data_IF_776343902636
#
_entry.id   IF_776343902636
#
_cell.length_a   1.000
_cell.length_b   1.000
_cell.length_c   1.000
_cell.angle_alpha   90.00
_cell.angle_beta   90.00
_cell.angle_gamma   90.00
#
_symmetry.space_group_name_H-M   'P 1'
#
loop_
_entity.id
_entity.type
_entity.pdbx_description
1 polymer ?
#
# COMPACT_ATOMS: atom_id res chain seq x y z
N UNK A 1 -37.58 -19.85 9.00
CA UNK A 1 -37.43 -20.70 7.85
C UNK A 1 -37.30 -20.00 6.34
N UNK A 2 -36.43 -20.83 6.03
CA UNK A 2 -35.34 -20.18 4.50
C UNK A 2 -34.79 -18.72 4.57
N UNK A 3 -33.56 -18.99 4.18
CA UNK A 3 -32.47 -17.91 3.53
C UNK A 3 -33.04 -17.78 1.76
N UNK A 4 -33.07 -16.73 1.13
CA UNK A 4 -33.18 -16.21 0.08
C UNK A 4 -31.71 -15.36 -0.48
N UNK A 5 -30.94 -16.39 -0.61
CA UNK A 5 -29.84 -15.60 -1.54
C UNK A 5 -29.42 -16.64 -1.97
N UNK A 6 -29.50 -17.94 -2.94
CA UNK A 6 -29.59 -18.57 -3.84
C UNK A 6 -28.81 -18.04 -5.24
N UNK A 7 -27.97 -17.52 -5.57
CA UNK A 7 -27.65 -17.37 -6.63
C UNK A 7 -27.95 -18.17 -8.03
N UNK A 8 -28.30 -18.45 -9.17
CA UNK A 8 -28.67 -19.19 -10.00
C UNK A 8 -27.35 -19.61 -10.12
N UNK A 9 -27.40 -21.26 -10.43
CA UNK A 9 -26.32 -21.61 -10.86
C UNK A 9 -25.86 -21.36 -12.71
N UNK A 10 -24.55 -20.81 -12.41
CA UNK A 10 -24.23 -20.33 -13.70
C UNK A 10 -23.69 -21.06 -14.72
N UNK A 11 -24.03 -21.24 -16.08
CA UNK A 11 -23.81 -22.32 -16.91
C UNK A 11 -22.32 -22.38 -17.25
N UNK A 12 -21.96 -23.48 -18.15
CA UNK A 12 -20.16 -23.71 -19.05
C UNK A 12 -20.17 -22.85 -19.57
N UNK A 13 -20.91 -22.55 -20.35
CA UNK A 13 -20.29 -21.29 -21.31
C UNK A 13 -19.90 -19.87 -20.23
N UNK A 14 -20.45 -19.36 -19.52
CA UNK A 14 -20.36 -18.46 -18.96
C UNK A 14 -19.02 -18.28 -17.66
N UNK A 15 -18.81 -19.57 -17.30
CA UNK A 15 -17.15 -19.75 -16.88
C UNK A 15 -16.26 -19.41 -17.91
N UNK A 16 -16.66 -19.66 -19.06
CA UNK A 16 -15.66 -19.09 -20.44
C UNK A 16 -14.51 -17.99 -20.41
N UNK A 17 -15.63 -17.11 -20.05
CA UNK A 17 -15.75 -15.67 -20.45
C UNK A 17 -15.18 -14.89 -18.93
N UNK A 18 -15.26 -15.19 -18.02
CA UNK A 18 -14.71 -14.82 -16.46
C UNK A 18 -13.13 -14.91 -16.45
N UNK A 19 -12.28 -13.46 -16.88
CA UNK A 19 -11.25 -13.56 -16.65
C UNK A 19 -10.66 -13.46 -15.09
N UNK A 20 -10.02 -15.11 -15.60
CA UNK A 20 -9.28 -15.59 -14.11
C UNK A 20 -7.68 -14.64 -14.50
N UNK A 21 -7.84 -13.93 -12.96
CA UNK A 21 -6.41 -13.29 -12.28
C UNK A 21 -5.75 -14.56 -11.76
N UNK A 22 -4.79 -14.21 -11.88
CA UNK A 22 -3.61 -15.67 -11.93
C UNK A 22 -3.55 -15.09 -10.20
N UNK A 23 -3.68 -15.74 -9.48
CA UNK A 23 -3.60 -15.73 -8.08
C UNK A 23 -1.69 -15.99 -7.60
N UNK A 24 -1.03 -16.21 -8.52
CA UNK A 24 0.39 -16.59 -8.76
C UNK A 24 0.73 -15.89 -9.35
N UNK A 25 1.12 -14.75 -9.25
CA UNK A 25 2.37 -13.93 -9.74
C UNK A 25 3.74 -13.98 -9.27
N UNK A 26 4.99 -14.75 -9.61
CA UNK A 26 6.04 -15.58 -9.38
C UNK A 26 6.53 -14.53 -8.75
N UNK A 27 6.56 -13.08 -8.90
CA UNK A 27 7.10 -11.73 -7.96
C UNK A 27 7.73 -11.80 -6.68
N UNK A 28 6.42 -12.30 -5.66
CA UNK A 28 6.47 -12.91 -4.69
C UNK A 28 7.97 -13.40 -4.18
N UNK A 29 8.21 -14.56 -4.79
CA UNK A 29 9.21 -15.85 -4.96
C UNK A 29 10.58 -15.26 -4.67
N UNK A 30 10.90 -13.89 -5.72
CA UNK A 30 12.32 -13.45 -5.69
C UNK A 30 12.55 -12.68 -4.38
N UNK A 31 11.56 -11.82 -3.36
CA UNK A 31 11.87 -10.80 -2.51
C UNK A 31 12.64 -11.74 -1.27
N UNK A 32 11.76 -13.24 -0.90
CA UNK A 32 12.20 -13.68 0.38
C UNK A 32 13.74 -14.06 -0.44
N UNK A 33 14.28 -14.41 -1.35
CA UNK A 33 15.99 -15.22 -1.72
C UNK A 33 16.95 -13.95 -1.29
N UNK A 34 16.27 -12.72 -1.23
CA UNK A 34 17.40 -11.98 -1.66
C UNK A 34 17.41 -11.24 -0.09
N UNK A 35 16.67 -11.72 0.73
CA UNK A 35 16.95 -11.69 2.72
C UNK A 35 17.91 -13.05 3.59
N UNK A 36 17.40 -14.11 2.66
CA UNK A 36 18.18 -15.04 3.63
C UNK A 36 19.84 -14.92 3.10
N UNK A 37 20.03 -14.58 2.26
CA UNK A 37 21.30 -14.29 1.62
C UNK A 37 22.50 -13.49 2.64
N UNK A 38 22.17 -12.55 3.33
CA UNK A 38 22.48 -11.86 3.91
C UNK A 38 23.01 -12.14 5.29
N UNK A 39 22.08 -13.29 5.89
CA UNK A 39 22.67 -13.87 7.33
C UNK A 39 23.54 -14.81 7.25
N UNK A 40 24.29 -15.47 6.41
CA UNK A 40 25.52 -16.04 6.58
C UNK A 40 27.13 -15.85 6.79
N UNK A 41 26.73 -14.82 6.86
CA UNK A 41 28.20 -14.12 6.90
C UNK A 41 28.71 -13.41 8.17
N UNK A 42 28.67 -14.24 9.18
CA UNK A 42 29.75 -13.84 10.39
C UNK A 42 29.62 -15.03 11.55
N UNK A 43 30.19 -15.70 11.94
CA UNK A 43 31.18 -15.99 13.39
C UNK A 43 32.11 -17.12 13.15
N UNK A 44 33.06 -17.14 13.01
CA UNK A 44 34.84 -17.50 13.27
C UNK A 44 35.08 -18.13 14.43
N UNK A 45 35.48 -19.51 14.30
CA UNK A 45 36.35 -19.92 15.22
C UNK A 45 35.96 -20.93 16.39
N UNK A 46 35.93 -22.00 16.44
CA UNK A 46 36.08 -22.63 18.07
C UNK A 46 36.05 -23.77 17.87
N UNK A 47 37.38 -24.79 18.36
CA UNK A 47 37.64 -26.18 18.82
C UNK A 47 37.50 -26.85 17.69
N UNK A 48 38.69 -27.69 17.38
CA UNK A 48 39.10 -28.82 16.84
C UNK A 48 39.01 -30.31 17.91
N UNK A 49 38.59 -31.24 18.15
CA UNK A 49 38.63 -32.51 18.87
C UNK A 49 38.67 -33.72 17.54
N UNK A 50 39.80 -34.01 17.29
CA UNK A 50 39.98 -35.56 16.77
C UNK A 50 39.20 -36.73 17.28
N UNK A 51 39.04 -37.60 16.71
CA UNK A 51 38.60 -38.72 17.22
C UNK A 51 38.33 -39.84 16.02
N UNK A 52 39.07 -40.96 15.87
CA UNK A 52 39.67 -42.12 15.04
C UNK A 52 38.63 -42.43 13.46
N UNK A 53 39.75 -42.76 12.54
CA UNK A 53 39.51 -43.65 11.69
C UNK A 53 39.11 -45.41 11.95
N UNK A 54 38.17 -45.56 12.35
CA UNK A 54 37.92 -47.09 12.33
C UNK A 54 37.20 -48.13 10.91
N UNK A 55 38.13 -48.75 10.24
CA UNK A 55 38.09 -49.28 9.05
C UNK A 55 37.44 -50.43 8.79
N UNK A 56 36.07 -51.03 8.36
CA UNK A 56 35.16 -51.89 8.40
C UNK A 56 33.97 -51.61 7.06
N UNK A 57 34.90 -52.25 6.08
CA UNK A 57 33.79 -52.52 4.58
C UNK A 57 32.68 -53.71 5.40
N UNK A 58 31.37 -53.86 5.41
CA UNK A 58 30.30 -54.42 5.90
C UNK A 58 29.63 -54.60 4.31
N UNK A 59 29.47 -55.38 3.17
CA UNK A 59 28.75 -55.50 2.59
C UNK A 59 27.45 -55.74 2.68
N UNK A 60 26.34 -54.68 2.63
CA UNK A 60 25.11 -55.23 3.04
C UNK A 60 24.51 -54.59 1.74
N UNK A 61 23.36 -55.23 0.80
CA UNK A 61 22.99 -55.65 0.08
C UNK A 61 21.83 -54.01 0.11
N UNK A 62 21.39 -53.44 -0.96
CA UNK A 62 20.62 -52.36 -1.17
C UNK A 62 19.37 -52.98 -1.19
N UNK A 63 18.94 -52.65 -0.07
CA UNK A 63 17.34 -52.76 0.60
C UNK A 63 16.48 -51.70 -0.63
N UNK A 64 15.59 -51.70 -1.17
CA UNK A 64 15.14 -51.50 -1.65
C UNK A 64 14.96 -50.13 -1.81
N UNK A 65 15.16 -48.79 -2.67
CA UNK A 65 15.50 -46.95 -1.84
C UNK A 65 13.87 -47.08 -1.37
N UNK A 66 13.23 -46.69 -0.37
CA UNK A 66 12.61 -45.54 0.05
C UNK A 66 11.61 -45.19 -0.65
N UNK A 67 11.30 -45.31 -1.58
CA UNK A 67 9.53 -44.67 -2.71
C UNK A 67 9.81 -43.83 -1.76
N UNK A 68 10.20 -42.22 -2.68
CA UNK A 68 9.33 -40.97 -1.90
C UNK A 68 8.05 -41.11 -1.86
N UNK A 69 7.60 -40.70 -0.23
CA UNK A 69 6.22 -41.43 -0.19
C UNK A 69 5.42 -39.92 -0.87
N UNK A 70 6.03 -38.97 -1.56
CA UNK A 70 5.66 -37.59 -1.92
C UNK A 70 6.19 -37.70 -3.19
N UNK A 71 5.20 -37.70 -4.23
CA UNK A 71 5.22 -37.31 -5.40
C UNK A 71 4.45 -35.79 -5.70
N UNK A 72 5.06 -34.80 -7.21
CA UNK A 72 4.37 -33.65 -6.79
C UNK A 72 3.23 -33.49 -7.28
N UNK A 73 2.33 -34.47 -7.43
CA UNK A 73 0.79 -34.75 -7.42
C UNK A 73 0.01 -34.85 -6.23
N UNK A 74 1.00 -34.21 -5.04
CA UNK A 74 0.05 -34.23 -3.89
C UNK A 74 -0.74 -33.17 -3.36
N UNK A 75 -2.46 -33.68 -3.90
CA UNK A 75 -3.53 -33.18 -3.71
C UNK A 75 -3.60 -32.76 -1.86
N UNK A 76 -3.04 -31.32 -1.59
CA UNK A 76 -3.02 -31.08 -0.31
C UNK A 76 -4.45 -31.08 0.69
N UNK A 77 -5.15 -30.80 -0.32
CA UNK A 77 -6.43 -30.53 0.41
C UNK A 77 -7.73 -31.46 -0.44
N UNK A 78 -8.52 -31.93 0.26
CA UNK A 78 -10.07 -33.08 0.06
C UNK A 78 -11.16 -32.02 0.41
N UNK A 79 -11.85 -31.93 -0.61
CA UNK A 79 -13.09 -30.71 -0.43
C UNK A 79 -14.17 -31.89 -0.21
N UNK A 80 -14.93 -32.05 1.35
CA UNK A 80 -15.73 -32.67 1.59
C UNK A 80 -16.96 -31.87 1.77
N UNK A 81 -17.08 -30.98 1.21
CA UNK A 81 -18.41 -30.23 1.78
C UNK A 81 -17.80 -29.36 3.13
N UNK A 82 -16.61 -29.18 3.61
CA UNK A 82 -16.55 -28.19 4.75
C UNK A 82 -16.78 -26.97 4.62
N UNK A 83 -17.10 -26.77 6.07
CA UNK A 83 -17.80 -25.13 6.56
C UNK A 83 -16.54 -24.41 6.28
N UNK A 84 -16.29 -23.31 5.80
CA UNK A 84 -15.22 -22.11 5.66
C UNK A 84 -14.17 -22.59 4.66
N UNK A 85 -14.75 -23.44 3.34
CA UNK A 85 -13.61 -23.65 2.75
C UNK A 85 -13.49 -22.74 1.90
N UNK A 86 -14.32 -21.69 1.77
CA UNK A 86 -14.09 -20.61 0.47
C UNK A 86 -13.04 -19.22 0.99
N UNK A 87 -12.67 -18.43 -0.17
CA UNK A 87 -11.34 -17.62 0.82
C UNK A 87 -11.97 -16.27 1.21
N UNK A 88 -11.73 -15.83 2.35
CA UNK A 88 -12.43 -15.18 3.72
C UNK A 88 -11.32 -13.95 3.31
N UNK A 89 -12.05 -12.94 3.66
CA UNK A 89 -11.44 -11.39 3.98
C UNK A 89 -11.30 -11.01 5.17
N UNK A 90 -10.37 -10.94 5.54
CA UNK A 90 -9.73 -10.37 7.07
C UNK A 90 -10.33 -9.29 8.13
N UNK A 91 -11.06 -9.37 8.78
CA UNK A 91 -11.84 -7.99 9.61
C UNK A 91 -10.95 -7.46 9.72
N UNK A 92 -9.30 -7.55 10.46
CA UNK A 92 -8.53 -6.15 10.29
C UNK A 92 -7.52 -5.65 9.51
N UNK A 93 -7.41 -6.40 8.29
CA UNK A 93 -6.11 -6.28 7.67
C UNK A 93 -6.99 -6.32 6.37
N UNK A 94 -8.30 -6.86 6.23
CA UNK A 94 -9.08 -6.64 4.84
C UNK A 94 -8.76 -7.30 3.85
N UNK A 95 -7.29 -8.23 3.93
CA UNK A 95 -6.56 -9.31 2.85
C UNK A 95 -7.88 -10.52 2.89
N UNK A 96 -8.06 -10.74 1.82
CA UNK A 96 -8.32 -12.08 0.96
C UNK A 96 -7.57 -13.09 0.67
N UNK A 97 -7.80 -14.25 2.03
CA UNK A 97 -7.05 -15.30 1.86
C UNK A 97 -7.78 -16.90 2.17
N UNK A 98 -7.47 -17.86 1.16
CA UNK A 98 -8.27 -19.03 1.95
C UNK A 98 -7.65 -19.91 2.98
N UNK A 99 -8.85 -19.99 3.63
CA UNK A 99 -9.19 -21.21 4.81
C UNK A 99 -8.41 -22.52 4.99
N UNK A 100 -7.23 -23.05 5.54
CA UNK A 100 -6.50 -24.04 5.51
C UNK A 100 -5.74 -24.17 4.23
N UNK A 101 -5.57 -23.01 3.17
CA UNK A 101 -4.21 -23.64 2.39
C UNK A 101 -3.00 -22.49 3.25
N UNK A 102 -2.32 -23.53 3.24
CA UNK A 102 -0.76 -23.18 4.08
C UNK A 102 -0.19 -21.85 3.36
N UNK A 103 -0.26 -21.81 2.30
CA UNK A 103 0.56 -20.15 1.72
C UNK A 103 -0.14 -19.49 1.63
N UNK A 104 -1.57 -19.57 1.66
CA UNK A 104 -2.28 -17.86 1.85
C UNK A 104 -2.30 -17.73 3.41
N UNK A 105 -2.38 -18.84 4.18
CA UNK A 105 -2.09 -18.78 5.77
C UNK A 105 -0.78 -17.99 6.65
N UNK A 106 0.02 -18.36 5.82
CA UNK A 106 1.68 -17.89 5.89
C UNK A 106 1.71 -15.85 5.29
N UNK A 107 1.08 -16.02 4.19
CA UNK A 107 1.34 -14.99 3.24
C UNK A 107 0.10 -14.29 4.13
N UNK A 108 -1.12 -14.32 4.43
CA UNK A 108 -1.59 -13.52 5.33
C UNK A 108 -1.12 -12.96 6.86
N UNK A 109 -0.52 -13.91 7.68
CA UNK A 109 -0.03 -14.06 8.77
C UNK A 109 0.78 -12.62 8.58
N UNK A 110 1.92 -12.66 7.51
CA UNK A 110 2.99 -11.94 7.14
C UNK A 110 2.45 -10.58 7.04
N UNK A 111 1.36 -10.54 5.68
CA UNK A 111 1.01 -9.42 6.06
C UNK A 111 -0.10 -8.71 6.87
N UNK A 112 -0.78 -9.61 7.66
CA UNK A 112 -1.42 -8.89 9.02
C UNK A 112 -0.52 -8.13 9.81
N UNK A 113 0.88 -8.98 10.03
CA UNK A 113 1.59 -8.29 11.45
C UNK A 113 2.15 -7.11 10.86
N UNK A 114 2.81 -7.06 9.57
CA UNK A 114 2.92 -5.39 8.86
C UNK A 114 2.18 -4.51 8.80
N UNK A 115 0.91 -5.01 8.22
CA UNK A 115 0.29 -3.98 8.37
C UNK A 115 -0.83 -3.23 9.65
N UNK A 116 -1.28 -4.38 10.78
CA UNK A 116 -1.57 -4.10 11.75
C UNK A 116 0.18 -3.43 12.42
N UNK A 117 0.66 -3.59 12.48
CA UNK A 117 1.81 -2.97 13.06
C UNK A 117 1.81 -1.28 12.50
N UNK A 118 2.52 -1.26 10.94
CA UNK A 118 2.74 0.20 10.53
C UNK A 118 1.61 0.76 10.65
N UNK A 119 0.09 0.54 10.92
CA UNK A 119 -0.80 1.42 11.35
C UNK A 119 -0.74 1.76 12.99
N UNK A 120 0.33 1.26 13.66
CA UNK A 120 -0.35 1.79 15.18
C UNK A 120 0.69 2.95 15.20
N UNK A 121 0.03 4.28 16.08
CA UNK A 121 0.60 5.39 15.67
C UNK A 121 1.20 5.73 17.59
N UNK A 122 2.69 6.06 17.38
CA UNK A 122 3.26 6.30 19.02
C UNK A 122 3.38 7.78 18.65
N UNK A 123 2.99 8.41 19.99
CA UNK A 123 2.95 9.68 19.94
C UNK A 123 4.43 10.19 20.16
N UNK A 124 4.52 11.34 18.60
CA UNK A 124 6.18 12.00 18.17
C UNK A 124 6.23 12.86 19.35
N UNK A 125 7.12 13.65 19.52
CA UNK A 125 7.87 14.51 20.07
C UNK A 125 7.11 15.98 19.80
N UNK A 126 7.41 16.33 18.49
CA UNK A 126 6.86 17.19 17.90
C UNK A 126 5.79 17.08 16.75
N UNK A 127 5.11 16.78 17.86
CA UNK A 127 4.08 16.84 16.27
C UNK A 127 2.94 18.28 16.22
N UNK A 128 2.97 18.03 14.87
CA UNK A 128 2.25 19.18 14.48
C UNK A 128 0.64 18.90 14.15
N UNK A 129 -0.06 19.34 15.34
CA UNK A 129 -1.61 18.69 15.06
C UNK A 129 -2.01 20.17 14.71
N UNK A 130 -2.90 19.80 13.10
CA UNK A 130 -3.32 20.73 12.27
C UNK A 130 -4.90 21.42 12.42
N UNK A 131 -5.54 19.51 12.79
CA UNK A 131 -7.18 19.96 12.68
C UNK A 131 -7.18 18.76 14.02
N UNK A 132 -8.43 19.09 15.03
CA UNK A 132 -8.98 18.26 15.99
C UNK A 132 -10.57 17.84 15.48
N UNK A 133 -10.88 16.52 16.12
CA UNK A 133 -12.28 15.94 15.88
C UNK A 133 -12.42 15.13 17.01
N UNK A 134 -13.68 14.94 17.59
CA UNK A 134 -14.03 14.05 18.43
C UNK A 134 -13.47 12.73 18.21
N UNK A 135 -13.50 12.20 17.21
CA UNK A 135 -12.67 10.87 16.67
C UNK A 135 -11.60 10.28 16.25
N UNK A 136 -10.55 11.81 16.90
CA UNK A 136 -9.03 11.62 16.38
C UNK A 136 -8.79 13.01 15.99
N UNK A 137 -8.01 13.25 15.39
CA UNK A 137 -6.63 14.24 14.97
C UNK A 137 -6.19 14.23 13.96
N UNK A 138 -5.97 15.46 13.20
CA UNK A 138 -4.59 15.15 12.01
C UNK A 138 -3.51 15.94 11.97
N UNK A 139 -2.24 15.73 12.08
CA UNK A 139 -1.06 15.79 11.71
C UNK A 139 -0.57 16.52 10.57
N UNK A 140 -0.05 17.04 10.17
CA UNK A 140 1.00 17.63 9.25
C UNK A 140 2.32 17.12 9.47
N UNK A 141 3.14 16.35 8.17
CA UNK A 141 4.37 16.34 8.48
C UNK A 141 4.84 17.22 6.92
N UNK A 142 6.20 18.03 7.32
CA UNK A 142 6.22 18.65 5.99
C UNK A 142 8.00 17.93 5.52
N UNK A 143 8.62 18.23 4.76
CA UNK A 143 9.90 17.71 3.98
C UNK A 143 11.27 17.90 5.27
N UNK A 144 11.08 19.27 5.80
CA UNK A 144 11.85 19.55 6.96
C UNK A 144 11.38 18.97 8.03
N UNK A 145 11.04 17.96 8.41
CA UNK A 145 10.75 17.29 9.65
C UNK A 145 11.60 15.87 9.92
N UNK A 146 11.45 15.54 10.79
CA UNK A 146 12.27 14.90 10.90
C UNK A 146 12.30 13.64 11.08
N UNK A 147 13.56 12.37 10.62
CA UNK A 147 13.86 11.44 9.76
C UNK A 147 12.54 10.37 10.05
N UNK A 148 12.44 10.15 11.64
CA UNK A 148 11.48 9.17 12.10
C UNK A 148 10.25 9.75 11.66
N UNK A 149 9.63 10.49 11.19
CA UNK A 149 8.29 10.90 10.72
C UNK A 149 8.27 9.87 9.59
N UNK A 150 9.27 10.71 8.68
CA UNK A 150 9.59 9.91 6.97
C UNK A 150 9.60 8.65 6.90
N UNK A 151 10.59 7.96 7.72
CA UNK A 151 10.58 6.29 8.03
C UNK A 151 8.90 5.82 8.29
N UNK A 152 8.14 6.69 9.11
CA UNK A 152 6.72 6.20 9.14
C UNK A 152 5.89 6.51 8.14
N UNK A 153 6.01 7.10 7.15
CA UNK A 153 4.86 7.80 6.27
C UNK A 153 5.86 6.75 5.05
N UNK A 154 6.88 6.43 4.51
CA UNK A 154 7.24 5.05 4.15
C UNK A 154 6.84 3.57 3.94
N UNK A 155 6.52 3.30 5.35
CA UNK A 155 5.88 2.36 5.87
C UNK A 155 4.38 2.28 5.28
N UNK A 156 3.69 3.64 5.84
CA UNK A 156 2.51 4.14 5.40
C UNK A 156 1.67 3.82 3.61
N UNK A 157 3.12 4.54 2.95
CA UNK A 157 3.22 4.10 1.21
C UNK A 157 3.33 2.82 1.25
N UNK A 158 4.12 1.96 1.41
CA UNK A 158 3.77 0.93 1.68
C UNK A 158 2.70 -0.12 1.36
N UNK A 159 1.98 0.25 2.58
CA UNK A 159 1.03 -0.28 2.71
C UNK A 159 -0.34 0.29 1.77
N UNK A 160 -0.43 1.46 1.23
CA UNK A 160 -1.35 1.73 0.40
C UNK A 160 -0.71 1.02 -1.09
N UNK A 161 0.26 1.11 -1.23
CA UNK A 161 1.00 0.80 -2.61
C UNK A 161 0.71 -0.65 -2.99
N UNK A 162 0.99 -1.60 -1.83
CA UNK A 162 0.40 -2.87 -1.99
C UNK A 162 -0.89 -3.12 -2.05
N UNK A 163 -2.13 -2.08 -1.24
CA UNK A 163 -3.48 -2.49 -1.40
C UNK A 163 -4.01 -1.90 -2.65
N UNK A 164 -3.18 -0.61 -2.79
CA UNK A 164 -3.81 0.01 -4.87
C UNK A 164 -2.65 -0.84 -5.80
N UNK A 165 -2.20 -1.50 -5.83
CA UNK A 165 -1.43 -2.42 -6.76
C UNK A 165 -0.43 -1.78 -7.26
N UNK A 166 0.03 -0.68 -6.96
CA UNK A 166 1.36 0.30 -7.70
C UNK A 166 2.50 0.07 -6.84
N UNK A 167 2.72 -0.59 -8.13
CA UNK A 167 4.54 -0.92 -7.93
C UNK A 167 5.50 0.08 -8.17
N UNK A 168 4.89 1.34 -7.01
CA UNK A 168 5.95 2.79 -7.54
C UNK A 168 7.23 2.37 -6.46
N UNK A 169 8.83 2.87 -6.95
CA UNK A 169 9.58 2.87 -6.00
C UNK A 169 9.35 4.44 -4.86
N UNK A 170 9.22 3.78 -3.78
CA UNK A 170 9.01 5.16 -2.68
C UNK A 170 9.88 6.00 -2.36
N UNK A 171 11.00 5.86 -3.23
CA UNK A 171 12.15 6.59 -2.86
C UNK A 171 12.17 8.48 -3.78
N UNK A 172 11.19 7.79 -4.78
CA UNK A 172 10.52 9.19 -5.39
C UNK A 172 9.65 10.00 -4.70
N UNK A 173 8.54 9.54 -3.76
CA UNK A 173 7.57 10.13 -3.68
C UNK A 173 7.71 11.62 -2.72
N UNK A 174 8.82 11.84 -2.21
CA UNK A 174 9.01 12.58 -1.14
C UNK A 174 10.11 14.08 -1.86
N UNK A 175 8.87 14.54 -2.87
CA UNK A 175 9.52 16.32 -3.15
C UNK A 175 9.40 17.24 -2.26
N UNK A 176 10.78 17.31 -2.34
CA UNK A 176 11.17 18.90 -1.75
C UNK A 176 10.03 20.00 -1.06
N UNK A 177 8.79 19.98 -2.08
CA UNK A 177 7.56 20.97 -1.89
C UNK A 177 6.18 19.74 -1.17
N UNK A 178 6.50 18.86 -1.25
CA UNK A 178 5.74 18.00 -0.66
C UNK A 178 4.72 17.87 0.98
N UNK A 179 4.11 18.26 1.26
CA UNK A 179 3.28 18.12 2.22
C UNK A 179 2.15 16.98 2.54
N UNK A 180 2.78 16.22 3.53
CA UNK A 180 1.31 14.54 4.38
C UNK A 180 0.84 15.25 5.31
N UNK A 181 -0.12 14.67 5.31
CA UNK A 181 -1.31 14.71 6.15
C UNK A 181 -1.76 13.62 6.90
N UNK A 182 -1.76 13.23 8.36
CA UNK A 182 -1.97 11.68 8.88
C UNK A 182 -3.35 12.04 9.49
N UNK A 183 -4.32 11.20 9.59
CA UNK A 183 -4.72 10.58 10.42
C UNK A 183 -5.31 10.03 11.39
N UNK A 184 -4.83 10.23 12.70
CA UNK A 184 -4.86 9.34 13.97
C UNK A 184 -6.39 8.82 14.66
N UNK A 185 -6.87 8.29 14.69
CA UNK A 185 -8.39 7.79 15.73
C UNK A 185 -7.43 7.62 17.11
N UNK A 186 -8.57 8.30 17.60
CA UNK A 186 -8.75 7.87 19.26
C UNK A 186 -10.16 7.62 19.85
N UNK A 187 -10.13 6.30 20.76
CA UNK A 187 -9.14 6.38 21.50
C UNK A 187 -8.12 5.10 21.10
N UNK A 188 -8.19 4.39 19.68
CA UNK A 188 -7.24 3.41 19.43
C UNK A 188 -5.98 3.85 19.37
N UNK A 189 -5.38 5.20 18.63
CA UNK A 189 -4.14 5.51 18.30
C UNK A 189 -3.91 5.05 17.16
N UNK A 190 -4.76 5.10 15.96
CA UNK A 190 -3.95 4.27 14.96
C UNK A 190 -4.13 4.78 13.82
N UNK A 191 -3.18 5.23 12.79
CA UNK A 191 -3.24 5.34 11.68
C UNK A 191 -4.84 5.24 11.05
N UNK A 192 -5.42 5.84 10.50
CA UNK A 192 -6.83 5.44 9.98
C UNK A 192 -6.96 6.13 8.66
N UNK A 193 -6.24 7.18 8.13
CA UNK A 193 -5.75 7.85 6.52
C UNK A 193 -4.62 8.59 6.24
N UNK A 194 -4.51 8.83 5.59
CA UNK A 194 -3.27 9.54 5.06
C UNK A 194 -3.82 10.62 3.39
N UNK A 195 -3.01 11.10 3.48
CA UNK A 195 -3.10 12.02 2.33
C UNK A 195 -1.40 12.86 1.72
N UNK A 196 -1.10 12.40 0.75
CA UNK A 196 -0.09 13.30 0.02
C UNK A 196 -0.29 14.23 -1.15
N UNK A 197 0.36 15.83 -0.82
CA UNK A 197 0.35 16.49 -1.81
C UNK A 197 1.31 17.19 -2.39
N UNK A 198 1.35 17.84 -2.89
CA UNK A 198 2.22 18.74 -3.75
C UNK A 198 1.65 19.51 -4.43
N UNK A 199 2.65 20.73 -4.65
CA UNK A 199 2.67 22.13 -5.59
C UNK A 199 2.80 21.98 -6.96
N UNK A 200 2.41 22.07 -7.35
CA UNK A 200 1.62 22.62 -9.36
C UNK A 200 1.05 23.92 -9.53
N UNK A 201 0.98 24.19 -10.67
CA UNK A 201 0.93 25.53 -11.08
C UNK A 201 -0.27 25.27 -12.18
N UNK A 202 -0.47 23.79 -12.96
CA UNK A 202 -1.80 23.77 -13.36
C UNK A 202 -2.19 22.17 -13.98
N UNK A 203 -2.85 21.92 -14.40
CA UNK A 203 -3.75 20.26 -14.60
C UNK A 203 -4.70 20.31 -15.76
N UNK A 204 -4.66 18.98 -16.41
CA UNK A 204 -5.75 18.82 -17.22
C UNK A 204 -6.95 18.51 -16.33
N UNK A 205 -7.93 18.67 -17.30
CA UNK A 205 -9.47 18.22 -17.40
C UNK A 205 -9.73 16.77 -17.35
N UNK A 206 -10.16 16.07 -16.43
CA UNK A 206 -10.85 14.39 -16.85
C UNK A 206 -11.55 14.82 -18.15
N UNK A 207 -11.56 14.17 -19.11
CA UNK A 207 -12.75 14.23 -20.18
C UNK A 207 -13.05 12.69 -20.07
N UNK A 208 -12.60 11.23 -20.38
CA UNK A 208 -13.21 9.77 -20.25
C UNK A 208 -12.26 9.34 -19.39
N UNK A 209 -13.05 8.28 -18.32
CA UNK A 209 -13.04 7.75 -17.12
C UNK A 209 -11.95 5.87 -17.72
N UNK A 210 -12.43 5.64 -18.86
CA UNK A 210 -12.12 4.37 -19.37
C UNK A 210 -11.46 4.72 -21.15
N UNK A 211 -10.67 4.44 -21.27
CA UNK A 211 -9.15 4.73 -20.61
C UNK A 211 -9.35 6.22 -19.94
N UNK A 212 -8.67 6.42 -19.07
CA UNK A 212 -8.23 7.76 -18.64
C UNK A 212 -8.06 8.38 -19.29
N UNK A 213 -8.46 9.22 -19.88
CA UNK A 213 -7.61 10.58 -20.93
C UNK A 213 -8.16 11.82 -20.15
N UNK A 214 -7.14 13.04 -20.34
CA UNK A 214 -7.49 14.19 -19.95
C UNK A 214 -6.99 15.10 -21.14
N UNK A 215 -7.91 16.48 -20.81
CA UNK A 215 -7.98 17.55 -21.93
C UNK A 215 -6.39 17.40 -22.37
N UNK A 216 -6.01 18.33 -23.67
CA UNK A 216 -4.24 18.56 -23.83
C UNK A 216 -4.49 20.28 -23.22
N UNK A 217 -5.85 21.25 -22.91
CA UNK A 217 -5.57 22.67 -22.18
C UNK A 217 -5.28 22.07 -20.58
N UNK A 218 -4.41 22.94 -20.19
CA UNK A 218 -3.55 23.38 -19.16
C UNK A 218 -4.85 24.50 -17.89
N UNK A 219 -5.39 23.84 -17.37
CA UNK A 219 -5.96 24.67 -16.42
C UNK A 219 -5.48 25.13 -15.30
N UNK A 220 -5.26 26.57 -14.37
CA UNK A 220 -5.00 26.73 -13.48
C UNK A 220 -4.70 26.08 -12.09
N UNK A 221 -3.86 25.05 -11.33
CA UNK A 221 -4.01 24.71 -9.97
C UNK A 221 -3.42 24.57 -9.18
N UNK A 222 -3.41 24.16 -7.75
CA UNK A 222 -2.40 24.78 -6.72
C UNK A 222 -2.04 23.95 -6.34
N UNK A 223 -3.05 23.01 -6.01
CA UNK A 223 -2.70 21.55 -5.16
C UNK A 223 -2.67 20.12 -6.19
N UNK A 224 -1.64 18.77 -6.28
CA UNK A 224 -1.79 17.76 -6.72
C UNK A 224 -1.72 17.15 -5.61
N UNK A 225 -3.34 16.10 -5.33
CA UNK A 225 -3.01 15.26 -4.14
C UNK A 225 -2.82 13.65 -4.76
N UNK A 226 -1.19 13.72 -4.67
CA UNK A 226 -1.02 12.74 -5.05
C UNK A 226 -1.02 10.82 -4.61
N UNK A 227 -1.43 11.40 -3.30
CA UNK A 227 -1.81 9.88 -2.88
C UNK A 227 -3.03 10.46 -1.70
N UNK A 228 -3.88 9.76 -1.66
CA UNK A 228 -4.99 9.62 -0.92
C UNK A 228 -5.00 8.15 -0.04
N UNK A 229 -5.34 7.84 0.96
CA UNK A 229 -5.69 6.58 1.39
C UNK A 229 -6.50 6.90 2.67
N UNK A 230 -7.47 5.85 3.26
CA UNK A 230 -8.13 5.43 4.22
C UNK A 230 -9.14 3.87 4.42
N UNK A 231 -7.93 3.59 5.64
CA UNK A 231 -8.32 2.30 6.24
C UNK A 231 -9.81 1.74 5.72
N UNK A 232 -9.72 0.25 5.03
CA UNK A 232 -11.13 -0.13 4.55
C UNK A 232 -12.09 0.09 5.53
N UNK A 233 -11.83 -0.08 6.68
CA UNK A 233 -13.06 -0.69 7.71
C UNK A 233 -13.45 0.92 8.59
N UNK A 234 -12.00 1.95 8.28
CA UNK A 234 -13.07 3.20 8.13
C UNK A 234 -13.05 4.00 6.83
N UNK A 235 -13.15 3.64 5.85
CA UNK A 235 -13.99 4.41 4.82
C UNK A 235 -15.20 4.66 4.66
N UNK A 236 -15.41 5.66 4.03
CA UNK A 236 -16.93 6.31 4.37
C UNK A 236 -17.42 6.96 6.08
N UNK A 237 -16.84 7.18 6.53
CA UNK A 237 -16.90 7.57 7.68
C UNK A 237 -15.97 9.29 7.87
N UNK A 238 -16.01 9.88 6.87
CA UNK A 238 -15.78 10.68 6.33
C UNK A 238 -14.23 11.07 6.48
N UNK A 239 -13.09 10.14 6.82
CA UNK A 239 -11.61 10.70 7.17
C UNK A 239 -10.88 11.40 5.71
N UNK A 240 -10.99 10.60 4.48
CA UNK A 240 -10.74 11.59 3.13
C UNK A 240 -10.73 12.66 2.81
N UNK A 241 -12.28 12.87 3.66
CA UNK A 241 -12.94 14.27 3.24
C UNK A 241 -12.76 15.49 3.94
N UNK A 242 -11.80 15.01 5.40
CA UNK A 242 -11.44 15.44 6.52
C UNK A 242 -9.86 15.67 6.31
N UNK A 243 -9.44 15.18 5.46
CA UNK A 243 -8.08 14.87 5.54
C UNK A 243 -8.03 16.02 4.24
N UNK A 244 -8.81 15.82 3.03
CA UNK A 244 -8.38 17.37 2.21
C UNK A 244 -8.98 18.53 3.19
N UNK A 245 -9.95 18.50 3.28
CA UNK A 245 -10.57 20.25 3.85
C UNK A 245 -9.67 20.65 4.66
N UNK A 246 -8.99 20.07 5.68
CA UNK A 246 -7.72 20.22 5.84
C UNK A 246 -6.40 20.87 5.30
N UNK A 247 -6.29 19.84 4.64
CA UNK A 247 -4.72 20.23 3.47
C UNK A 247 -5.46 21.45 2.92
N UNK A 248 -6.92 21.62 2.71
CA UNK A 248 -7.18 22.88 1.71
C UNK A 248 -6.88 24.03 2.33
N UNK A 249 -7.13 23.83 3.65
CA UNK A 249 -7.14 25.10 4.61
C UNK A 249 -5.38 25.73 4.77
N UNK A 250 -4.44 24.86 4.80
CA UNK A 250 -3.19 25.10 5.50
C UNK A 250 -2.47 24.74 4.50
N UNK A 251 -2.49 24.09 3.49
CA UNK A 251 -1.37 23.82 2.45
C UNK A 251 -0.65 25.10 2.12
N UNK A 252 -1.16 26.43 1.76
CA UNK A 252 -0.74 27.64 1.41
C UNK A 252 -1.21 28.37 2.93
N UNK A 253 -0.26 29.23 3.12
CA UNK A 253 -0.32 30.08 4.69
C UNK A 253 -1.63 31.12 4.51
N UNK A 254 -2.53 31.16 5.31
CA UNK A 254 -3.25 32.37 5.12
C UNK A 254 -4.18 31.98 3.97
N UNK A 255 -4.46 31.31 3.07
CA UNK A 255 -4.95 30.66 2.13
C UNK A 255 -5.91 29.52 2.13
N UNK A 256 -6.83 29.34 1.87
CA UNK A 256 -8.08 28.28 1.66
C UNK A 256 -8.05 27.88 -0.16
N UNK A 257 -7.69 26.77 -0.62
CA UNK A 257 -7.49 26.05 -2.08
C UNK A 257 -8.90 25.85 -2.01
N UNK A 258 -9.35 26.51 -3.50
CA UNK A 258 -10.45 26.17 -3.67
C UNK A 258 -10.53 25.04 -4.60
N UNK A 259 -12.08 24.16 -4.80
CA UNK A 259 -11.99 22.99 -5.22
C UNK A 259 -11.72 22.69 -6.75
N UNK A 260 -11.97 24.17 -7.70
CA UNK A 260 -11.41 23.94 -8.72
C UNK A 260 -9.89 24.21 -9.17
N UNK A 261 -9.34 24.57 -7.88
CA UNK A 261 -7.44 24.51 -8.00
C UNK A 261 -7.31 23.18 -7.34
N UNK A 262 -7.78 22.27 -6.90
CA UNK A 262 -7.54 21.08 -6.41
C UNK A 262 -7.49 19.99 -7.76
N UNK A 263 -5.94 19.25 -7.74
CA UNK A 263 -6.31 17.95 -9.14
C UNK A 263 -5.40 16.87 -8.35
N UNK A 264 -5.95 15.72 -8.93
CA UNK A 264 -5.35 14.26 -8.24
C UNK A 264 -4.42 13.69 -9.55
N UNK A 265 -3.36 12.72 -9.18
CA UNK A 265 -2.70 12.19 -10.00
C UNK A 265 -3.15 10.91 -9.98
N UNK A 266 -3.37 10.19 -11.44
CA UNK A 266 -4.09 9.12 -11.91
C UNK A 266 -4.52 8.20 -10.66
N UNK A 267 -6.06 8.56 -10.49
CA UNK A 267 -7.12 8.28 -9.30
C UNK A 267 -7.41 6.59 -10.07
N UNK A 268 -7.65 5.71 -9.07
CA UNK A 268 -7.76 4.69 -8.68
C UNK A 268 -9.66 4.93 -8.93
N UNK A 269 -10.07 3.55 -9.45
CA UNK A 269 -12.31 3.85 -9.65
C UNK A 269 -12.46 4.54 -8.25
N UNK A 270 -11.88 4.09 -7.09
CA UNK A 270 -12.73 4.38 -5.70
C UNK A 270 -12.27 6.02 -5.90
N UNK A 271 -10.99 6.18 -5.92
CA UNK A 271 -10.52 7.70 -6.28
C UNK A 271 -11.21 8.17 -6.67
N UNK A 272 -11.45 8.34 -8.10
CA UNK A 272 -12.47 8.64 -8.97
C UNK A 272 -14.10 9.00 -8.32
N UNK A 273 -14.73 7.66 -7.99
CA UNK A 273 -15.93 8.40 -7.42
C UNK A 273 -15.68 9.65 -6.07
N UNK A 274 -14.85 9.42 -5.20
CA UNK A 274 -14.74 9.56 -4.16
C UNK A 274 -14.31 11.78 -5.02
N UNK A 275 -13.24 11.71 -6.17
CA UNK A 275 -12.84 12.94 -6.63
C UNK A 275 -14.42 13.83 -7.23
N UNK A 276 -15.18 12.93 -7.93
CA UNK A 276 -16.09 13.87 -8.07
C UNK A 276 -17.36 13.87 -7.18
N UNK A 277 -17.17 13.42 -6.12
CA UNK A 277 -18.25 13.70 -5.51
C UNK A 277 -17.68 15.14 -4.16
N UNK A 278 -16.24 15.20 -3.94
CA UNK A 278 -15.89 15.68 -3.05
C UNK A 278 -15.23 17.49 -4.00
N UNK A 279 -14.99 17.18 -4.89
CA UNK A 279 -15.00 18.09 -5.88
C UNK A 279 -16.47 18.70 -6.55
N UNK A 280 -17.45 18.16 -6.41
CA UNK A 280 -18.88 18.07 -6.71
C UNK A 280 -18.72 18.20 -8.39
N UNK A 281 -17.81 18.13 -9.36
CA UNK A 281 -17.90 18.20 -10.86
C UNK A 281 -17.12 17.03 -11.02
N UNK A 282 -17.92 16.33 -12.12
CA UNK A 282 -17.84 15.01 -13.01
C UNK A 282 -16.27 14.94 -13.83
N UNK A 283 -15.81 16.33 -14.25
CA UNK A 283 -14.83 16.74 -14.98
C UNK A 283 -13.77 17.36 -14.08
N UNK A 284 -13.40 16.42 -13.11
CA UNK A 284 -12.14 17.15 -11.97
C UNK A 284 -11.02 17.12 -12.74
N UNK A 285 -9.90 17.71 -11.65
CA UNK A 285 -8.82 18.24 -12.66
C UNK A 285 -7.72 16.91 -11.97
N UNK A 286 -7.12 16.73 -13.14
CA UNK A 286 -6.15 15.65 -13.06
C UNK A 286 -4.47 15.66 -13.37
N UNK A 287 -3.24 15.60 -12.28
CA UNK A 287 -2.09 16.44 -12.83
C UNK A 287 -0.65 15.35 -13.30
N UNK A 288 0.17 15.47 -13.97
CA UNK A 288 0.81 14.60 -14.63
C UNK A 288 2.44 15.29 -13.44
N UNK A 289 3.18 14.56 -14.12
CA UNK A 289 4.77 14.56 -13.01
C UNK A 289 4.86 16.23 -13.50
N UNK A 290 5.19 16.45 -14.96
CA UNK A 290 5.01 17.81 -15.32
C UNK A 290 4.69 19.68 -14.96
N UNK A 291 3.70 18.99 -14.07
CA UNK A 291 2.98 19.98 -13.49
C UNK A 291 3.22 20.29 -11.94
N UNK A 292 3.92 20.04 -11.85
CA UNK A 292 4.76 20.27 -10.47
C UNK A 292 5.90 20.87 -10.25
N UNK A 293 6.05 21.85 -9.02
CA UNK A 293 6.80 22.69 -8.94
C UNK A 293 7.96 21.76 -8.32
N UNK A 294 9.05 22.04 -8.60
CA UNK A 294 10.15 21.73 -8.22
C UNK A 294 10.61 23.30 -7.74
N UNK A 295 11.26 23.28 -6.47
CA UNK A 295 12.52 24.19 -5.91
C UNK A 295 12.72 24.64 -7.24
N UNK A 296 13.11 25.70 -7.35
CA UNK A 296 14.00 26.18 -8.27
C UNK A 296 15.52 26.20 -7.46
N UNK A 297 16.60 25.48 -7.84
CA UNK A 297 18.11 26.05 -7.29
C UNK A 297 18.42 26.82 -8.50
N UNK A 298 17.79 28.24 -8.54
CA UNK A 298 18.62 28.86 -9.86
C UNK A 298 18.45 30.40 -9.04
N UNK A 299 18.93 30.70 -7.76
CA UNK A 299 19.06 31.59 -6.70
C UNK A 299 20.92 31.32 -5.56
N UNK A 300 21.65 30.71 -6.20
CA UNK A 300 22.65 30.19 -5.36
C UNK A 300 24.22 30.20 -6.34
N UNK A 301 23.92 31.23 -7.41
CA UNK A 301 25.13 31.25 -8.22
C UNK A 301 25.36 32.78 -8.54
N UNK A 302 25.07 33.62 -7.70
CA UNK A 302 25.18 34.87 -7.98
C UNK A 302 25.80 35.96 -6.71
N UNK A 303 27.01 35.54 -5.47
CA UNK A 303 27.56 36.04 -4.90
C UNK A 303 28.78 34.68 -4.53
N UNK A 304 29.93 35.46 -5.92
CA UNK A 304 31.29 35.46 -5.74
C UNK A 304 31.75 35.09 -6.65
N UNK A 305 31.49 36.04 -7.37
CA UNK A 305 32.40 37.23 -8.32
C UNK A 305 32.57 38.98 -8.15
N UNK A 306 32.85 39.29 -6.90
CA UNK A 306 34.47 40.44 -6.89
C UNK A 306 35.59 40.04 -5.68
#
# INVERSE_FOLDING_TARGET
>A
MSFLFESPVKTVEELSTLKYYPIFDKRWSSTVKTIEKNKDNSVAGGGKIKRPRSTGKINRKPYGGRKKLFDSSEQYVLDFGQKNFDAKRCLTCNMLYTVGEIIDEKTHQEYHDMFVNSLKYRDWKNEEVVNIFDDGRILRVLPSSPYYMHKKLDELFKIADIELGINVDLKSSMKSTSQFFIFISLPSKRITGFVSAERINSANKLLTENPLMASTDEYPAECGVSRIWTHPNFRRKRIATRLLDTLRNVFYNNRIIPLNRLAFSDPTVIGKDFAKSYTKNNQFLIYLYRHIIEKDTSHSKLIDKN
#
